data_IF_020726624376
#
_entry.id   IF_020726624376
#
_cell.length_a   1.000
_cell.length_b   1.000
_cell.length_c   1.000
_cell.angle_alpha   90.00
_cell.angle_beta   90.00
_cell.angle_gamma   90.00
#
_symmetry.space_group_name_H-M   'P 1'
#
loop_
_entity.id
_entity.type
_entity.pdbx_description
1 polymer ?
#
# COMPACT_ATOMS: atom_id res chain seq x y z
N UNK A 1 56.14 25.58 -16.11
CA UNK A 1 56.63 24.30 -15.89
C UNK A 1 55.54 22.85 -15.36
N UNK A 2 54.75 22.73 -15.78
CA UNK A 2 54.89 21.48 -16.78
C UNK A 2 55.15 20.12 -16.41
N UNK A 3 54.59 19.20 -16.02
CA UNK A 3 53.90 17.96 -16.69
C UNK A 3 52.55 17.29 -17.04
N UNK A 4 52.47 17.40 -17.84
CA UNK A 4 52.82 16.42 -19.29
C UNK A 4 51.50 15.27 -19.65
N UNK A 5 51.14 14.83 -20.89
CA UNK A 5 50.40 14.09 -21.30
C UNK A 5 50.34 12.59 -20.70
N UNK A 6 49.85 11.32 -20.51
CA UNK A 6 49.44 10.87 -21.67
C UNK A 6 48.93 9.28 -21.20
N UNK A 7 47.83 8.53 -21.81
CA UNK A 7 47.02 7.62 -21.29
C UNK A 7 46.88 6.16 -21.79
N UNK A 8 45.73 5.33 -21.42
CA UNK A 8 45.39 4.07 -21.87
C UNK A 8 45.21 2.93 -21.19
N UNK A 9 44.43 2.14 -21.53
CA UNK A 9 43.49 0.93 -21.50
C UNK A 9 43.18 0.29 -20.26
N UNK A 10 41.77 0.06 -20.22
CA UNK A 10 41.12 -0.93 -20.77
C UNK A 10 41.02 -2.60 -20.73
N UNK A 11 40.35 -2.97 -20.06
CA UNK A 11 39.30 -4.41 -20.23
C UNK A 11 39.29 -4.59 -18.76
N UNK A 12 37.55 -5.03 -18.22
CA UNK A 12 37.06 -5.42 -19.43
C UNK A 12 36.04 -6.78 -18.66
N UNK A 13 34.74 -7.59 -18.95
CA UNK A 13 33.96 -8.60 -18.40
C UNK A 13 32.74 -8.19 -17.47
N UNK A 14 31.56 -7.60 -18.14
CA UNK A 14 30.78 -9.14 -18.70
C UNK A 14 30.08 -9.38 -17.69
N UNK A 15 28.70 -9.17 -16.91
CA UNK A 15 27.34 -9.51 -17.78
C UNK A 15 27.06 -10.07 -17.04
N UNK A 16 25.63 -10.15 -16.46
CA UNK A 16 24.70 -10.82 -16.02
C UNK A 16 23.02 -10.22 -15.99
N UNK A 17 22.63 -10.69 -17.37
CA UNK A 17 20.96 -10.25 -17.59
C UNK A 17 20.25 -11.33 -16.79
N UNK A 18 19.34 -10.56 -16.62
CA UNK A 18 17.67 -10.98 -16.66
C UNK A 18 16.70 -10.33 -15.29
N UNK A 19 15.86 -9.36 -15.92
CA UNK A 19 14.78 -9.23 -17.31
C UNK A 19 14.50 -7.72 -17.32
N UNK A 20 13.85 -7.56 -18.56
CA UNK A 20 12.90 -6.83 -18.87
C UNK A 20 11.27 -7.39 -18.16
N UNK A 21 11.22 -7.30 -16.84
CA UNK A 21 9.42 -7.60 -16.70
C UNK A 21 8.78 -6.18 -16.81
N UNK A 22 8.55 -5.83 -18.19
CA UNK A 22 7.35 -5.36 -18.81
C UNK A 22 6.23 -5.65 -17.90
N UNK A 23 5.60 -5.28 -17.34
CA UNK A 23 4.49 -4.94 -16.76
C UNK A 23 3.67 -3.68 -17.08
N UNK A 24 3.75 -3.55 -18.11
CA UNK A 24 2.87 -2.37 -18.41
C UNK A 24 1.29 -2.99 -18.12
N UNK A 25 1.29 -2.76 -16.89
CA UNK A 25 -0.18 -3.02 -16.72
C UNK A 25 -0.72 -1.70 -16.24
N UNK A 26 -1.51 -0.99 -17.68
CA UNK A 26 -2.89 -0.55 -17.61
C UNK A 26 -3.85 0.07 -16.45
N UNK A 27 -3.53 0.91 -15.84
CA UNK A 27 -3.92 1.46 -14.81
C UNK A 27 -4.98 3.02 -15.93
N UNK A 28 -5.55 2.40 -16.77
CA UNK A 28 -6.86 2.81 -17.38
C UNK A 28 -7.40 3.65 -16.47
N UNK A 29 -7.89 5.32 -16.57
CA UNK A 29 -8.61 6.10 -15.73
C UNK A 29 -9.70 5.42 -15.67
N UNK A 30 -10.14 4.57 -15.17
CA UNK A 30 -11.34 3.69 -14.96
C UNK A 30 -12.50 4.15 -14.57
N UNK A 31 -13.08 4.18 -15.73
CA UNK A 31 -14.51 4.79 -15.59
C UNK A 31 -15.10 5.17 -14.41
N UNK A 32 -15.10 6.11 -13.57
CA UNK A 32 -16.00 6.86 -12.57
C UNK A 32 -16.61 5.86 -11.74
N UNK A 33 -15.81 4.64 -11.37
CA UNK A 33 -16.82 3.59 -10.24
C UNK A 33 -16.53 4.60 -9.12
N UNK A 34 -17.74 5.11 -8.48
CA UNK A 34 -17.75 5.44 -7.16
C UNK A 34 -16.96 4.78 -5.80
N UNK A 35 -16.65 3.80 -6.22
CA UNK A 35 -16.57 2.14 -5.63
C UNK A 35 -15.08 2.50 -5.30
N UNK A 36 -13.88 2.05 -4.52
CA UNK A 36 -12.51 2.00 -4.73
C UNK A 36 -12.63 0.15 -4.17
N UNK A 37 -11.72 -0.29 -4.62
CA UNK A 37 -11.46 -1.70 -3.87
C UNK A 37 -10.30 -1.50 -2.88
N UNK A 38 -10.63 -2.18 -1.70
CA UNK A 38 -9.59 -1.79 -1.00
C UNK A 38 -9.02 -3.55 -0.28
N UNK A 39 -7.64 -3.61 -0.20
CA UNK A 39 -7.22 -4.84 0.28
C UNK A 39 -6.61 -4.74 1.85
N UNK A 40 -7.22 -5.85 2.55
CA UNK A 40 -7.16 -5.69 4.26
C UNK A 40 -6.44 -6.99 4.44
N UNK A 41 -5.13 -6.32 4.93
CA UNK A 41 -4.19 -7.08 5.52
C UNK A 41 -4.27 -7.58 7.10
N UNK A 42 -4.28 -8.60 7.57
CA UNK A 42 -3.83 -8.88 8.95
C UNK A 42 -2.27 -8.26 9.09
N UNK A 43 -2.01 -7.88 10.23
CA UNK A 43 -0.30 -7.85 10.73
C UNK A 43 -0.59 -8.48 12.06
N UNK A 44 0.76 -8.52 12.14
CA UNK A 44 0.92 -9.05 13.91
C UNK A 44 -0.08 -9.74 14.56
N UNK A 45 -0.44 -9.86 15.77
CA UNK A 45 -1.69 -10.91 16.55
C UNK A 45 -2.83 -10.54 15.33
N UNK A 46 -3.44 -9.79 14.73
CA UNK A 46 -4.29 -9.53 14.50
C UNK A 46 -5.02 -10.86 13.57
N UNK A 47 -6.62 -10.89 13.79
CA UNK A 47 -7.38 -12.13 13.27
C UNK A 47 -7.22 -11.96 11.74
N UNK A 48 -7.10 -13.19 10.82
CA UNK A 48 -6.96 -13.25 9.39
C UNK A 48 -8.33 -12.97 8.89
N UNK A 49 -8.97 -11.67 8.08
CA UNK A 49 -10.16 -12.05 7.29
C UNK A 49 -10.07 -13.05 5.98
N UNK A 50 -11.13 -13.90 5.98
CA UNK A 50 -11.49 -14.58 5.04
C UNK A 50 -11.69 -14.12 3.76
N UNK A 51 -12.09 -12.87 3.83
CA UNK A 51 -12.19 -11.91 2.57
C UNK A 51 -11.34 -10.12 2.68
N UNK A 52 -10.36 -10.65 1.86
CA UNK A 52 -9.52 -9.80 1.99
C UNK A 52 -9.79 -8.41 1.65
N UNK A 53 -10.10 -8.87 0.07
CA UNK A 53 -10.49 -7.84 -1.18
C UNK A 53 -12.12 -7.22 -0.77
N UNK A 54 -11.90 -5.89 -0.64
CA UNK A 54 -13.49 -5.41 -0.48
C UNK A 54 -13.66 -3.96 -1.60
N UNK A 55 -14.97 -3.93 -1.95
CA UNK A 55 -15.02 -2.64 -2.99
C UNK A 55 -16.23 -1.54 -2.04
N UNK A 56 -15.50 -0.59 -1.61
CA UNK A 56 -16.23 0.57 -0.77
C UNK A 56 -16.22 1.89 -1.65
N UNK A 57 -17.77 2.38 -1.29
CA UNK A 57 -17.79 4.07 -2.00
C UNK A 57 -16.03 4.37 -1.45
N UNK A 58 -15.82 5.17 -2.29
CA UNK A 58 -14.62 6.37 -2.02
C UNK A 58 -15.64 7.33 -1.28
N UNK A 59 -15.98 7.92 -0.85
CA UNK A 59 -16.91 9.07 -0.16
C UNK A 59 -17.09 8.74 0.86
N UNK A 60 -16.32 6.97 1.56
CA UNK A 60 -16.82 6.58 3.03
C UNK A 60 -14.91 7.38 3.53
N UNK A 61 -15.32 7.59 5.14
CA UNK A 61 -13.86 7.60 5.55
C UNK A 61 -13.51 6.91 6.18
N UNK A 62 -12.19 6.62 6.78
CA UNK A 62 -11.28 5.47 7.38
C UNK A 62 -11.83 5.11 8.53
N UNK A 63 -12.57 5.84 9.19
CA UNK A 63 -13.59 5.67 10.68
C UNK A 63 -14.28 4.40 10.32
N UNK A 64 -14.80 4.69 9.33
CA UNK A 64 -15.92 3.57 8.79
C UNK A 64 -15.19 2.54 8.53
N UNK A 65 -14.28 2.47 7.71
CA UNK A 65 -13.12 0.68 8.15
C UNK A 65 -13.03 0.43 9.18
N UNK A 66 -12.69 1.12 10.35
CA UNK A 66 -11.98 0.84 11.11
C UNK A 66 -13.03 0.35 12.24
N UNK A 67 -14.38 0.80 12.27
CA UNK A 67 -15.28 0.45 12.69
C UNK A 67 -16.06 -0.84 12.16
N UNK A 68 -15.64 -0.67 10.84
CA UNK A 68 -16.46 -2.39 10.06
C UNK A 68 -15.63 -3.08 10.70
N UNK A 69 -13.82 -3.09 10.43
CA UNK A 69 -13.12 -4.07 10.98
C UNK A 69 -13.41 -4.53 12.39
N UNK A 70 -13.55 -3.44 13.37
CA UNK A 70 -13.89 -4.10 14.60
C UNK A 70 -15.23 -4.58 15.03
N UNK A 71 -16.48 -4.64 14.48
CA UNK A 71 -17.46 -5.24 14.43
C UNK A 71 -17.19 -6.74 13.29
N UNK A 72 -16.66 -6.88 12.59
CA UNK A 72 -16.25 -7.68 11.47
C UNK A 72 -15.32 -8.69 12.29
N UNK A 73 -14.29 -8.13 13.28
CA UNK A 73 -13.25 -9.21 13.74
C UNK A 73 -13.91 -9.10 15.47
N UNK A 74 -15.20 -8.67 15.63
CA UNK A 74 -15.73 -9.24 17.16
C UNK A 74 -14.57 -9.00 18.03
N UNK A 75 -13.84 -7.44 17.75
CA UNK A 75 -12.85 -6.65 18.70
C UNK A 75 -13.61 -6.46 20.04
N UNK A 76 -13.50 -6.93 21.07
CA UNK A 76 -14.02 -6.27 22.32
C UNK A 76 -14.07 -4.55 22.35
N UNK A 77 -14.74 -3.68 23.04
CA UNK A 77 -15.11 -2.92 22.71
C UNK A 77 -13.67 -1.86 23.95
N UNK A 78 -12.85 -2.21 24.45
CA UNK A 78 -12.02 -2.31 24.81
C UNK A 78 -10.64 -2.51 24.24
N UNK A 79 -10.33 -3.46 23.15
CA UNK A 79 -10.03 -3.22 21.78
C UNK A 79 -8.93 -2.11 20.88
N UNK A 80 -8.08 -1.67 21.07
CA UNK A 80 -7.84 -0.63 19.78
C UNK A 80 -7.44 -1.69 18.57
N UNK A 81 -7.85 -0.72 17.30
CA UNK A 81 -7.82 -1.26 16.17
C UNK A 81 -6.90 -0.35 15.13
N UNK A 82 -5.39 -0.38 14.98
CA UNK A 82 -4.67 0.43 13.87
C UNK A 82 -5.14 0.44 12.29
N UNK A 83 -5.22 1.18 11.55
CA UNK A 83 -4.79 1.05 10.25
C UNK A 83 -3.71 1.64 9.99
N UNK A 84 -3.20 1.12 8.83
CA UNK A 84 -1.90 1.40 8.29
C UNK A 84 -1.59 1.32 6.60
N UNK A 85 -1.87 2.59 5.72
CA UNK A 85 -1.43 2.27 4.57
C UNK A 85 0.39 2.40 4.33
N UNK A 86 0.09 1.17 3.22
CA UNK A 86 1.61 0.84 2.88
C UNK A 86 2.71 0.61 3.30
N UNK A 87 2.26 0.09 5.19
CA UNK A 87 2.91 -0.65 6.45
C UNK A 87 3.79 0.43 6.58
N UNK A 88 3.67 1.80 6.39
CA UNK A 88 4.08 3.12 6.76
C UNK A 88 3.85 4.13 7.36
N UNK A 89 2.31 4.46 7.77
CA UNK A 89 2.14 5.32 8.60
C UNK A 89 0.21 5.11 8.64
N UNK A 90 0.18 5.65 9.37
CA UNK A 90 -2.08 5.51 10.05
C UNK A 90 -2.54 6.77 9.37
N UNK A 91 -3.63 6.33 8.87
CA UNK A 91 -4.09 7.49 7.94
C UNK A 91 -4.83 8.30 9.24
N UNK A 92 -4.91 9.21 9.34
CA UNK A 92 -6.05 9.98 10.32
C UNK A 92 -7.63 9.36 9.37
N UNK A 93 -8.29 9.33 10.69
CA UNK A 93 -9.87 8.33 10.85
C UNK A 93 -10.86 9.60 9.72
N UNK A 94 -10.47 10.69 9.73
CA UNK A 94 -11.24 11.49 9.15
C UNK A 94 -10.94 12.01 7.33
N UNK A 95 -9.70 11.25 7.06
CA UNK A 95 -9.21 10.85 5.54
C UNK A 95 -10.29 10.26 5.08
N UNK A 96 -10.83 10.65 3.57
CA UNK A 96 -11.74 9.90 2.78
C UNK A 96 -10.75 8.81 1.55
N UNK A 97 -11.25 7.18 1.56
CA UNK A 97 -10.43 6.66 1.29
C UNK A 97 -10.33 6.96 -0.09
N UNK A 98 -11.00 7.75 -1.35
CA UNK A 98 -10.59 8.19 -2.50
C UNK A 98 -9.50 9.20 -2.50
N UNK A 99 -9.07 9.99 -1.44
CA UNK A 99 -8.06 10.53 -1.39
C UNK A 99 -6.61 9.50 -1.02
N UNK A 100 -7.10 8.92 -0.09
CA UNK A 100 -6.02 7.70 0.14
C UNK A 100 -5.47 6.93 -0.67
N UNK A 101 -6.86 6.90 -1.72
CA UNK A 101 -6.49 5.94 -2.95
C UNK A 101 -5.55 6.25 -4.26
N UNK A 102 -6.16 7.60 -4.22
CA UNK A 102 -5.20 8.37 -4.95
C UNK A 102 -4.06 8.78 -5.06
N UNK A 103 -4.04 8.62 -3.57
CA UNK A 103 -2.22 9.05 -3.12
C UNK A 103 -1.35 7.60 -3.08
N UNK A 104 -2.38 6.71 -2.48
CA UNK A 104 -1.03 5.25 -2.43
C UNK A 104 -1.88 4.24 -3.18
N UNK A 105 -3.12 4.00 -3.91
CA UNK A 105 -3.42 3.21 -4.46
C UNK A 105 -2.48 2.82 -5.46
N UNK A 106 -2.60 1.20 -5.62
CA UNK A 106 -1.42 0.19 -6.18
C UNK A 106 -1.99 -1.15 -6.82
N UNK A 107 -2.03 -0.96 -8.04
CA UNK A 107 -2.62 -2.37 -8.79
C UNK A 107 -4.03 -2.35 -9.01
N UNK A 108 -4.64 -1.40 -8.96
CA UNK A 108 -6.15 -0.74 -8.78
C UNK A 108 -6.78 -0.98 -7.61
N UNK A 109 -6.39 -0.97 -6.49
CA UNK A 109 -6.65 -0.85 -5.16
C UNK A 109 -5.79 -0.49 -4.08
N UNK A 110 -6.63 -0.05 -2.78
CA UNK A 110 -5.72 0.34 -1.17
C UNK A 110 -5.53 -0.57 -0.89
N UNK A 111 -3.87 -1.10 -0.45
CA UNK A 111 -3.76 -1.69 0.82
C UNK A 111 -3.68 -1.65 2.01
N UNK A 112 -4.51 -1.78 2.82
CA UNK A 112 -4.91 -1.18 4.21
C UNK A 112 -3.92 -2.37 5.04
N UNK A 113 -3.35 -2.31 6.22
CA UNK A 113 -2.94 -3.14 6.75
C UNK A 113 -3.63 -2.60 8.63
N UNK A 114 -4.31 -3.78 9.15
CA UNK A 114 -4.67 -3.66 10.65
C UNK A 114 -4.15 -4.61 11.25
N UNK A 115 -3.86 -4.18 12.60
CA UNK A 115 -3.54 -4.45 13.87
C UNK A 115 -4.00 -4.30 14.91
N UNK A 116 -3.87 -4.99 16.03
CA UNK A 116 -4.38 -5.03 17.24
C UNK A 116 -3.51 -4.05 18.49
N UNK A 117 -2.24 -4.18 18.23
CA UNK A 117 -1.28 -3.57 18.56
C UNK A 117 -0.88 -2.11 17.46
N UNK A 118 0.13 -1.13 17.89
CA UNK A 118 0.80 -0.11 17.94
C UNK A 118 2.10 -1.41 16.55
N UNK A 119 2.01 -1.01 15.21
CA UNK A 119 3.14 -1.77 14.70
C UNK A 119 4.11 -1.01 13.47
N UNK A 120 3.32 0.25 13.32
CA UNK A 120 4.40 1.15 12.47
C UNK A 120 4.43 2.58 13.20
N UNK A 121 4.77 3.56 12.90
CA UNK A 121 5.16 4.95 13.34
C UNK A 121 6.03 5.51 12.95
#
# INVERSE_FOLDING_TARGET
MENDKSPDNTVGGTSEASGPAEDVAQNQPAAKSDKIDILLKATGDAPILKRKKWSVPGDRKISSIIDFLKKYLKCEPHESLFLYVQQTFAPSPDQDIRNLYECYGSDGKLVLHYCKSEAWG
#
